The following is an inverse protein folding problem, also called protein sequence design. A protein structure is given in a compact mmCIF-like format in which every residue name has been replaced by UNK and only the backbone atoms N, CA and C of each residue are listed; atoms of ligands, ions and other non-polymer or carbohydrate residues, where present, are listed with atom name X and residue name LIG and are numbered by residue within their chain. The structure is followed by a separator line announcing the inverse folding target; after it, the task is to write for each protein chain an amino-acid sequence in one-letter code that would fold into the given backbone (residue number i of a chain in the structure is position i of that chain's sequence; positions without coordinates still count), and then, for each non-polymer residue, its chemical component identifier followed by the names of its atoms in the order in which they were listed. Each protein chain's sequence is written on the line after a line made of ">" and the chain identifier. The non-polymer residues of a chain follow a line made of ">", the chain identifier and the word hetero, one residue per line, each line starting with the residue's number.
data_IF_352935955092
#
_entry.id   IF_352935955092
#
_cell.length_a   1.000
_cell.length_b   1.000
_cell.length_c   1.000
_cell.angle_alpha   90.00
_cell.angle_beta   90.00
_cell.angle_gamma   90.00
#
_symmetry.space_group_name_H-M   'P 1'
#
loop_
_entity.id
_entity.type
_entity.pdbx_description
1 polymer ?
#
# COMPACT_ATOMS: atom_id res chain seq x y z
N UNK A 1 -12.82 1.67 5.47
CA UNK A 1 -12.37 1.93 6.92
C UNK A 1 -13.73 1.81 7.79
N UNK A 2 -15.03 1.82 7.11
CA UNK A 2 -16.43 1.97 7.34
C UNK A 2 -16.44 1.39 8.45
N UNK A 3 -16.17 -0.17 8.26
CA UNK A 3 -16.14 -1.36 9.03
C UNK A 3 -15.63 -1.47 10.63
N UNK A 4 -14.48 -0.85 10.67
CA UNK A 4 -13.50 -0.99 11.40
C UNK A 4 -13.82 -0.52 12.93
N UNK A 5 -14.79 0.63 13.21
CA UNK A 5 -15.32 0.94 14.14
C UNK A 5 -15.97 -0.34 14.68
N UNK A 6 -16.89 -0.50 14.34
CA UNK A 6 -17.88 -2.30 14.64
C UNK A 6 -17.01 -3.24 15.34
N UNK A 7 -15.54 -3.46 14.43
CA UNK A 7 -14.58 -4.57 14.80
C UNK A 7 -13.79 -4.23 16.26
N UNK A 8 -13.42 -3.24 15.83
CA UNK A 8 -12.43 -2.91 16.68
C UNK A 8 -12.82 -1.31 17.50
N UNK A 9 -13.25 -1.71 18.55
CA UNK A 9 -14.21 -0.67 18.97
C UNK A 9 -13.55 0.62 20.08
N UNK A 10 -12.12 0.19 20.61
CA UNK A 10 -11.25 -0.19 21.27
C UNK A 10 -10.38 1.23 20.73
N UNK A 11 -10.30 1.14 19.24
CA UNK A 11 -9.49 2.60 18.84
C UNK A 11 -9.91 3.76 18.71
N UNK A 12 -9.81 4.38 19.07
CA UNK A 12 -9.88 6.21 19.21
C UNK A 12 -10.21 6.62 17.77
N UNK A 13 -11.56 7.38 18.18
CA UNK A 13 -11.68 7.97 16.85
C UNK A 13 -10.97 8.98 15.91
N UNK A 14 -9.81 9.57 16.64
CA UNK A 14 -9.00 10.31 15.78
C UNK A 14 -8.06 9.23 15.53
N UNK A 15 -7.63 8.49 15.58
CA UNK A 15 -7.13 7.06 14.45
C UNK A 15 -7.60 7.12 13.46
N UNK A 16 -8.52 7.39 12.92
CA UNK A 16 -9.24 7.47 11.78
C UNK A 16 -8.85 8.48 11.03
N UNK A 17 -8.28 9.67 10.74
CA UNK A 17 -8.47 10.86 10.74
C UNK A 17 -7.29 11.06 9.47
N UNK A 18 -5.98 9.97 9.83
CA UNK A 18 -5.52 9.88 8.74
C UNK A 18 -5.88 9.07 7.18
N UNK A 19 -6.89 8.09 7.20
CA UNK A 19 -7.92 7.61 6.14
C UNK A 19 -8.45 8.29 5.74
N UNK A 20 -9.29 8.89 6.61
CA UNK A 20 -9.62 10.18 5.92
C UNK A 20 -9.88 11.29 5.17
N UNK A 21 -8.77 11.85 5.73
CA UNK A 21 -7.79 12.82 4.54
C UNK A 21 -6.56 12.23 3.61
N UNK A 22 -6.32 10.70 3.35
CA UNK A 22 -6.13 10.31 2.16
C UNK A 22 -7.56 10.07 1.38
N UNK A 23 -8.68 10.08 1.36
CA UNK A 23 -9.58 9.84 0.12
C UNK A 23 -9.81 10.75 -0.77
N UNK A 24 -9.55 11.93 0.10
CA UNK A 24 -9.39 13.67 -0.70
C UNK A 24 -8.06 13.87 -1.30
N UNK A 25 -7.12 13.31 -0.75
CA UNK A 25 -5.27 13.75 -1.33
C UNK A 25 -5.15 12.60 -2.38
N UNK A 26 -5.23 11.17 -2.16
CA UNK A 26 -5.16 10.57 -3.15
C UNK A 26 -5.43 10.41 -4.75
N UNK A 27 -6.75 11.05 -4.91
CA UNK A 27 -6.90 11.29 -5.91
C UNK A 27 -6.32 12.39 -6.74
N UNK A 28 -6.18 12.98 -5.67
CA UNK A 28 -5.14 15.06 -6.48
C UNK A 28 -3.98 14.22 -6.93
N UNK A 29 -3.22 13.49 -5.83
CA UNK A 29 -1.61 13.01 -6.48
C UNK A 29 -1.64 11.98 -7.64
N UNK A 30 -2.59 10.83 -7.62
CA UNK A 30 -3.01 10.34 -8.77
C UNK A 30 -3.00 11.29 -10.56
N UNK A 31 -3.67 11.87 -10.18
CA UNK A 31 -3.67 13.23 -11.40
C UNK A 31 -2.90 13.01 -12.03
N UNK A 32 -2.22 14.21 -11.25
CA UNK A 32 -0.63 14.51 -11.45
C UNK A 32 0.49 13.62 -12.12
N UNK A 33 0.52 12.58 -10.86
CA UNK A 33 1.38 11.62 -11.27
C UNK A 33 0.80 10.58 -12.92
N UNK A 34 0.00 10.53 -12.96
CA UNK A 34 -1.27 9.95 -14.27
C UNK A 34 -0.36 11.02 -15.57
N UNK A 35 -0.75 12.14 -15.28
CA UNK A 35 -0.53 12.74 -16.47
C UNK A 35 1.10 13.16 -16.72
N UNK A 36 2.14 13.16 -15.70
CA UNK A 36 3.54 13.18 -16.09
C UNK A 36 3.48 11.75 -16.68
N UNK A 37 3.32 10.23 -15.88
CA UNK A 37 3.62 9.37 -16.75
C UNK A 37 2.76 9.06 -18.42
N UNK A 38 1.83 9.78 -18.51
CA UNK A 38 1.29 10.02 -19.99
C UNK A 38 2.43 10.41 -20.80
N UNK A 39 2.77 11.83 -20.05
CA UNK A 39 4.04 12.67 -21.14
C UNK A 39 5.08 11.90 -21.57
N UNK A 40 5.72 11.02 -19.75
CA UNK A 40 7.03 10.49 -20.35
C UNK A 40 6.73 8.85 -21.15
N UNK A 41 5.78 8.36 -21.03
CA UNK A 41 6.21 7.07 -21.57
C UNK A 41 5.44 6.94 -23.13
N UNK A 42 5.87 7.10 -24.22
CA UNK A 42 5.63 7.48 -25.18
C UNK A 42 5.05 5.85 -26.23
N UNK A 43 6.39 5.58 -26.04
CA UNK A 43 6.63 4.43 -26.83
C UNK A 43 6.64 2.61 -26.06
N UNK A 44 5.93 1.63 -26.84
CA UNK A 44 5.21 0.44 -26.29
C UNK A 44 6.50 0.16 -25.14
N UNK A 45 7.90 0.05 -25.57
CA UNK A 45 9.07 -0.53 -24.72
C UNK A 45 8.73 0.36 -23.55
N UNK A 46 8.68 1.81 -23.29
CA UNK A 46 8.62 2.66 -22.29
C UNK A 46 7.54 1.63 -21.40
N UNK A 47 6.26 2.15 -22.39
CA UNK A 47 4.74 1.77 -21.75
C UNK A 47 5.56 0.20 -20.56
N UNK A 48 5.93 -0.48 -21.46
CA UNK A 48 6.20 -2.08 -20.49
C UNK A 48 7.10 -1.91 -19.67
N UNK A 49 8.08 -0.79 -19.56
CA UNK A 49 9.16 -0.70 -19.06
C UNK A 49 7.98 -0.02 -17.25
N UNK A 50 7.34 0.76 -17.45
CA UNK A 50 6.81 1.78 -16.67
C UNK A 50 5.15 0.53 -15.86
N UNK A 51 5.07 -0.47 -16.79
CA UNK A 51 4.27 -1.23 -15.97
C UNK A 51 5.08 -1.92 -14.96
N UNK A 52 6.11 -2.73 -15.66
CA UNK A 52 7.00 -3.23 -14.76
C UNK A 52 7.69 -2.28 -13.15
N UNK A 53 7.79 -1.32 -13.68
CA UNK A 53 7.76 -0.38 -12.16
C UNK A 53 6.65 -0.68 -11.52
N UNK A 54 5.69 -0.07 -12.17
CA UNK A 54 4.12 -0.27 -10.95
C UNK A 54 4.36 -1.68 -10.72
N UNK A 55 4.56 -2.57 -11.14
CA UNK A 55 4.20 -3.84 -10.59
C UNK A 55 5.22 -4.14 -9.35
N UNK A 56 6.80 -3.69 -9.45
CA UNK A 56 8.12 -3.60 -8.04
C UNK A 56 6.59 -2.83 -7.22
N UNK A 57 6.46 -1.40 -7.50
CA UNK A 57 5.49 -1.03 -6.54
C UNK A 57 4.40 -1.77 -5.39
N UNK A 58 3.91 -2.92 -6.59
CA UNK A 58 2.85 -3.74 -5.43
C UNK A 58 3.37 -4.30 -4.77
N UNK A 59 4.51 -5.25 -5.09
CA UNK A 59 5.39 -6.20 -4.57
C UNK A 59 5.86 -5.68 -3.51
N UNK A 60 6.32 -4.70 -3.62
CA UNK A 60 7.24 -3.87 -2.77
C UNK A 60 5.73 -4.18 -1.56
N UNK A 61 4.64 -3.11 -1.69
CA UNK A 61 3.18 -3.37 -0.51
C UNK A 61 2.63 -5.05 -0.20
N UNK A 62 2.85 -5.84 -1.11
CA UNK A 62 2.85 -7.08 -0.88
C UNK A 62 3.54 -7.78 0.18
N UNK A 63 5.04 -7.63 -0.37
CA UNK A 63 6.15 -8.15 0.89
C UNK A 63 5.90 -7.41 2.29
N UNK A 64 5.83 -6.13 2.24
CA UNK A 64 5.12 -5.67 4.04
C UNK A 64 4.06 -6.76 4.61
N UNK A 65 3.02 -6.71 3.23
CA UNK A 65 2.03 -7.51 4.44
C UNK A 65 2.43 -9.18 4.69
N UNK A 66 3.32 -9.56 3.84
CA UNK A 66 3.70 -10.60 4.34
C UNK A 66 5.09 -10.74 5.35
N UNK A 67 5.48 -9.99 5.88
CA UNK A 67 6.59 -9.66 6.31
C UNK A 67 5.97 -9.88 8.13
N UNK A 68 4.74 -8.97 7.87
CA UNK A 68 3.37 -8.87 9.10
C UNK A 68 3.03 -10.07 9.61
N UNK A 69 2.57 -10.76 7.95
CA UNK A 69 1.89 -11.87 8.07
C UNK A 69 2.40 -13.14 9.08
N UNK A 70 4.06 -13.32 8.70
CA UNK A 70 4.90 -14.12 9.41
C UNK A 70 4.98 -13.73 10.62
N UNK A 71 5.36 -12.57 11.14
CA UNK A 71 5.69 -12.31 12.43
C UNK A 71 4.24 -12.74 12.69
N UNK A 72 2.97 -12.19 13.21
CA UNK A 72 2.01 -11.89 13.95
C UNK A 72 0.36 -12.80 13.70
N UNK A 73 0.47 -13.84 12.61
CA UNK A 73 -0.15 -14.49 12.43
C UNK A 73 0.37 -16.10 12.03
N UNK A 74 1.20 -16.21 11.79
CA UNK A 74 2.17 -17.41 11.81
C UNK A 74 2.66 -17.57 13.01
N UNK A 75 3.07 -16.65 13.74
CA UNK A 75 4.18 -16.53 14.72
C UNK A 75 5.83 -17.36 14.82
N UNK A 76 5.80 -16.38 13.15
CA UNK A 76 7.25 -16.71 12.80
C UNK A 76 8.06 -15.59 12.66
N UNK A 77 8.02 -14.99 14.03
CA UNK A 77 9.04 -13.20 13.54
C UNK A 77 10.52 -14.16 13.05
N UNK A 78 11.55 -12.84 12.57
CA UNK A 78 13.17 -13.38 12.29
C UNK A 78 13.35 -13.82 13.63
N UNK A 79 13.98 -14.85 13.53
CA UNK A 79 14.82 -15.69 14.59
C UNK A 79 14.26 -16.28 16.01
N UNK A 80 12.55 -16.70 15.26
CA UNK A 80 11.76 -17.44 16.08
C UNK A 80 12.58 -18.63 16.34
N UNK A 81 13.48 -19.39 15.77
CA UNK A 81 13.71 -20.93 15.85
C UNK A 81 14.08 -20.94 17.54
N UNK A 82 13.67 -21.93 18.09
CA UNK A 82 13.57 -22.43 19.47
C UNK A 82 15.33 -22.37 20.21
N UNK A 83 15.45 -21.82 21.07
CA UNK A 83 16.88 -22.57 22.07
C UNK A 83 16.22 -22.81 22.88
#
# INVERSE_FOLDING_TARGET
>A
IDHWPEHYPWIEPQGYNYFKKRLHEAPRDVINGLQITMDYYKTRSEQERMLGILQFKLDVLWTMCDAMWMAYVEERPPYHMDV
#
